data_IF_394203691184
#
_entry.id   IF_394203691184
#
_cell.length_a   1.000
_cell.length_b   1.000
_cell.length_c   1.000
_cell.angle_alpha   90.00
_cell.angle_beta   90.00
_cell.angle_gamma   90.00
#
_symmetry.space_group_name_H-M   'P 1'
#
loop_
_entity.id
_entity.type
_entity.pdbx_description
1 polymer ?
#
# COMPACT_ATOMS: atom_id res chain seq x y z
N UNK A 1 -35.74 -19.72 30.50
CA UNK A 1 -34.59 -20.50 29.34
C UNK A 1 -33.54 -20.52 29.42
N UNK A 2 -32.69 -21.52 30.32
CA UNK A 2 -31.51 -21.32 29.97
C UNK A 2 -30.78 -21.66 28.77
N UNK A 3 -30.15 -21.07 28.41
CA UNK A 3 -29.34 -21.32 27.40
C UNK A 3 -27.95 -22.18 27.94
N UNK A 4 -28.23 -23.43 27.13
CA UNK A 4 -27.17 -24.68 27.68
C UNK A 4 -25.99 -24.07 27.13
N UNK A 5 -25.11 -23.41 28.63
CA UNK A 5 -23.79 -22.91 28.32
C UNK A 5 -23.36 -24.42 27.69
N UNK A 6 -22.50 -24.78 27.04
CA UNK A 6 -21.61 -25.64 26.10
C UNK A 6 -20.53 -25.39 27.62
N UNK A 7 -20.51 -26.07 28.17
CA UNK A 7 -19.67 -26.48 29.13
C UNK A 7 -18.60 -27.05 28.66
N UNK A 8 -17.42 -26.72 27.99
CA UNK A 8 -16.25 -27.08 27.51
C UNK A 8 -15.60 -27.73 28.27
N UNK A 9 -16.02 -29.36 28.83
CA UNK A 9 -15.19 -29.79 29.70
C UNK A 9 -13.68 -29.76 29.07
N UNK A 10 -12.89 -29.52 29.79
CA UNK A 10 -11.57 -29.54 29.74
C UNK A 10 -10.99 -31.05 29.20
N UNK A 11 -11.09 -31.34 28.25
CA UNK A 11 -11.19 -33.32 27.57
C UNK A 11 -9.67 -33.89 28.08
N UNK A 12 -8.56 -33.29 28.07
CA UNK A 12 -7.47 -33.44 28.63
C UNK A 12 -7.71 -33.96 30.21
N UNK A 13 -9.12 -33.31 31.39
CA UNK A 13 -8.92 -33.97 32.66
C UNK A 13 -10.04 -34.86 32.44
N UNK A 14 -10.80 -34.78 31.44
CA UNK A 14 -11.68 -36.02 31.13
C UNK A 14 -11.16 -37.45 30.99
N UNK A 15 -9.93 -37.21 29.78
CA UNK A 15 -9.71 -38.33 29.66
C UNK A 15 -8.60 -39.05 30.94
N UNK A 16 -7.89 -38.08 31.38
CA UNK A 16 -7.27 -37.90 32.43
C UNK A 16 -7.99 -38.95 34.03
N UNK A 17 -8.95 -38.37 33.79
CA UNK A 17 -9.98 -39.10 34.98
C UNK A 17 -10.54 -40.57 34.88
N UNK A 18 -10.82 -40.74 33.38
CA UNK A 18 -11.10 -41.96 32.99
C UNK A 18 -10.24 -43.25 32.96
N UNK A 19 -9.15 -42.75 32.97
CA UNK A 19 -7.91 -43.39 32.65
C UNK A 19 -7.82 -44.00 34.08
N UNK A 20 -7.57 -43.12 35.34
CA UNK A 20 -7.34 -43.18 36.60
C UNK A 20 -8.68 -44.56 37.32
N UNK A 21 -9.79 -44.06 36.98
CA UNK A 21 -11.34 -44.72 37.00
C UNK A 21 -11.27 -46.20 36.46
N UNK A 22 -10.00 -46.51 35.50
CA UNK A 22 -9.99 -47.92 34.87
C UNK A 22 -11.32 -47.81 33.74
N UNK A 23 -11.84 -46.55 33.85
CA UNK A 23 -13.08 -46.62 32.92
C UNK A 23 -12.32 -46.41 31.39
N UNK A 24 -10.85 -46.52 31.11
CA UNK A 24 -10.59 -46.81 29.49
C UNK A 24 -9.00 -46.45 30.11
N UNK A 25 -8.08 -47.27 28.64
CA UNK A 25 -6.66 -47.42 28.76
C UNK A 25 -5.55 -46.02 28.86
N UNK A 26 -4.96 -45.76 29.29
CA UNK A 26 -4.54 -44.80 29.15
C UNK A 26 -4.01 -44.50 27.87
N UNK A 27 -4.29 -43.69 27.42
CA UNK A 27 -3.88 -42.85 25.69
C UNK A 27 -2.14 -42.81 26.05
N UNK A 28 -1.53 -43.26 25.23
CA UNK A 28 0.16 -42.94 24.54
C UNK A 28 0.41 -41.67 24.74
N UNK A 29 -0.33 -40.85 24.24
CA UNK A 29 -0.40 -39.03 24.05
C UNK A 29 0.00 -38.41 25.66
N UNK A 30 -1.10 -38.71 26.24
CA UNK A 30 -1.09 -38.48 27.96
C UNK A 30 -0.23 -38.00 28.43
N UNK A 31 0.70 -38.76 28.50
CA UNK A 31 2.24 -38.67 28.79
C UNK A 31 2.77 -37.45 28.29
N UNK A 32 2.77 -37.37 26.45
CA UNK A 32 3.41 -35.99 26.54
C UNK A 32 2.20 -34.93 26.61
N UNK A 33 1.15 -34.45 26.83
CA UNK A 33 0.56 -33.78 27.87
C UNK A 33 1.14 -33.53 28.93
N UNK A 34 1.14 -34.23 29.89
CA UNK A 34 1.71 -34.01 31.18
C UNK A 34 2.74 -33.24 31.32
N UNK A 35 3.87 -33.37 29.81
CA UNK A 35 5.05 -33.34 30.15
C UNK A 35 4.82 -32.06 29.17
N UNK A 36 4.51 -31.15 28.34
CA UNK A 36 3.96 -29.85 27.53
C UNK A 36 2.57 -29.80 27.39
N UNK A 37 2.06 -29.34 28.65
CA UNK A 37 0.57 -28.94 29.09
C UNK A 37 0.19 -27.65 28.11
N UNK A 38 -1.06 -27.98 27.17
CA UNK A 38 -1.41 -26.58 26.71
C UNK A 38 -1.45 -25.34 27.61
N UNK A 39 -0.77 -24.16 26.75
CA UNK A 39 -1.12 -22.62 27.75
C UNK A 39 -2.38 -22.55 28.09
N UNK A 40 -2.53 -21.81 29.56
CA UNK A 40 -3.92 -21.63 30.01
C UNK A 40 -4.71 -20.60 28.52
N UNK A 41 -5.92 -20.62 28.92
CA UNK A 41 -6.88 -19.72 27.50
C UNK A 41 -6.21 -18.66 28.41
N UNK A 42 -6.07 -17.91 27.81
CA UNK A 42 -6.09 -16.32 28.06
C UNK A 42 -7.88 -15.89 28.46
N UNK A 43 -7.60 -15.08 29.83
CA UNK A 43 -8.87 -14.96 30.41
C UNK A 43 -10.02 -13.91 29.29
N UNK A 44 -11.00 -14.60 29.05
CA UNK A 44 -12.03 -14.07 28.43
C UNK A 44 -12.64 -13.17 29.20
N UNK A 45 -12.34 -12.43 30.02
CA UNK A 45 -12.96 -11.22 31.17
C UNK A 45 -12.44 -9.60 30.18
N UNK A 46 -11.88 -10.32 29.19
CA UNK A 46 -11.44 -8.93 27.94
C UNK A 46 -12.51 -9.23 27.28
N UNK A 47 -13.61 -8.68 27.48
CA UNK A 47 -15.08 -8.63 26.64
C UNK A 47 -14.19 -8.24 24.83
N UNK A 48 -13.38 -7.32 24.71
CA UNK A 48 -13.02 -6.77 23.67
C UNK A 48 -12.02 -6.82 23.25
N UNK A 49 -11.50 -7.46 22.09
CA UNK A 49 -10.33 -7.50 21.22
C UNK A 49 -9.79 -5.84 21.26
N UNK A 50 -8.47 -5.33 21.62
CA UNK A 50 -8.18 -3.92 21.17
C UNK A 50 -7.62 -3.88 20.03
N UNK A 51 -8.46 -2.97 19.29
CA UNK A 51 -8.28 -2.77 17.86
C UNK A 51 -6.47 -2.13 17.87
N UNK A 52 -6.12 -2.32 17.14
CA UNK A 52 -4.56 -2.18 16.88
C UNK A 52 -4.59 -0.89 15.92
N UNK A 53 -4.64 0.54 16.27
CA UNK A 53 -4.35 1.46 15.16
C UNK A 53 -3.30 2.10 15.54
N UNK A 54 -2.75 2.37 13.90
CA UNK A 54 -1.66 3.50 14.09
C UNK A 54 -1.38 5.21 13.85
N UNK A 55 -0.38 5.41 13.52
CA UNK A 55 -1.17 7.61 13.47
C UNK A 55 -1.10 7.57 11.98
N UNK A 56 -0.30 7.13 10.92
CA UNK A 56 -0.08 6.67 9.65
C UNK A 56 -1.79 6.23 9.03
N UNK A 57 -2.57 5.37 10.00
CA UNK A 57 -3.39 5.49 9.51
C UNK A 57 -4.54 6.75 9.49
N UNK A 58 -4.34 7.54 10.84
CA UNK A 58 -5.23 8.96 9.93
C UNK A 58 -5.26 9.53 8.94
N UNK A 59 -3.56 9.45 8.66
CA UNK A 59 -2.64 10.12 7.42
C UNK A 59 -3.56 9.95 5.96
N UNK A 60 -3.00 8.41 6.00
CA UNK A 60 -3.72 7.96 5.17
C UNK A 60 -5.42 8.10 4.41
N UNK A 61 -5.75 7.67 5.38
CA UNK A 61 -7.56 8.16 5.52
C UNK A 61 -7.85 9.90 5.30
N UNK A 62 -6.71 10.15 5.72
CA UNK A 62 -7.27 11.70 4.51
C UNK A 62 -6.53 12.26 3.62
N UNK A 63 -5.51 11.75 3.46
CA UNK A 63 -5.26 11.27 1.93
C UNK A 63 -5.92 10.69 1.25
N UNK A 64 -6.53 9.57 1.40
CA UNK A 64 -7.63 8.88 0.21
C UNK A 64 -8.93 10.03 0.51
N UNK A 65 -9.65 10.51 1.25
CA UNK A 65 -10.13 10.81 1.30
C UNK A 65 -10.30 12.33 0.74
N UNK A 66 -9.35 12.98 0.56
CA UNK A 66 -8.86 14.22 -0.32
C UNK A 66 -9.02 13.86 -1.66
N UNK A 67 -8.70 12.82 -2.11
CA UNK A 67 -8.51 12.52 -3.47
C UNK A 67 -9.38 11.47 -3.91
N UNK A 68 -10.86 11.81 -2.91
CA UNK A 68 -11.89 10.93 -3.68
C UNK A 68 -12.00 9.48 -3.63
N UNK A 69 -10.91 8.89 -3.04
CA UNK A 69 -10.47 7.38 -3.37
C UNK A 69 -9.85 6.53 -4.57
N UNK A 70 -9.91 7.88 -5.32
CA UNK A 70 -9.35 6.92 -6.53
C UNK A 70 -7.51 6.33 -6.53
N UNK A 71 -6.86 6.24 -5.41
CA UNK A 71 -5.97 5.82 -5.28
C UNK A 71 -5.63 4.92 -4.92
N UNK A 72 -4.70 3.77 -4.81
CA UNK A 72 -4.31 2.79 -4.64
C UNK A 72 -4.38 2.73 -2.92
N UNK A 73 -4.38 1.59 -2.16
CA UNK A 73 -4.41 1.74 -0.44
C UNK A 73 -3.08 1.84 -0.53
N UNK A 74 -2.15 1.30 -1.12
CA UNK A 74 -0.12 1.26 -0.92
C UNK A 74 0.21 2.69 -0.96
N UNK A 75 -0.03 3.39 -2.03
CA UNK A 75 0.33 4.66 -2.22
C UNK A 75 0.02 5.37 -0.75
N UNK A 76 -1.43 5.38 -0.38
CA UNK A 76 -1.63 6.48 0.48
C UNK A 76 -0.85 6.03 1.31
N UNK A 77 -0.68 4.95 2.17
CA UNK A 77 0.72 4.44 3.21
C UNK A 77 1.70 4.92 3.14
N UNK A 78 2.26 4.65 1.70
CA UNK A 78 3.49 5.40 1.53
C UNK A 78 3.66 6.64 1.49
N UNK A 79 2.86 7.76 1.73
CA UNK A 79 2.91 8.81 1.57
C UNK A 79 2.45 9.32 2.84
N UNK A 80 1.69 8.57 3.85
CA UNK A 80 1.41 8.86 5.13
C UNK A 80 2.43 8.86 6.01
N UNK A 81 3.55 7.44 5.66
CA UNK A 81 5.09 7.02 6.35
C UNK A 81 5.81 8.28 5.77
N UNK A 82 5.52 8.97 4.91
CA UNK A 82 6.84 9.70 4.67
C UNK A 82 6.19 11.07 4.82
N UNK A 83 5.05 11.02 5.13
CA UNK A 83 4.29 12.48 5.77
C UNK A 83 4.72 12.39 7.23
N UNK A 84 4.54 11.11 8.40
CA UNK A 84 4.64 11.26 9.14
C UNK A 84 6.40 11.08 9.60
N UNK A 85 7.05 10.94 8.70
CA UNK A 85 8.54 11.09 8.92
C UNK A 85 9.02 12.60 9.08
N UNK A 86 8.22 13.29 8.20
CA UNK A 86 8.96 14.74 8.10
C UNK A 86 8.10 15.62 9.12
N UNK A 87 7.08 14.99 9.42
CA UNK A 87 6.66 14.93 11.39
C UNK A 87 7.14 15.00 12.42
N UNK A 88 8.31 13.75 12.21
CA UNK A 88 9.04 13.15 13.45
C UNK A 88 10.46 14.42 13.18
N UNK A 89 10.68 14.67 12.21
CA UNK A 89 11.91 15.77 11.88
C UNK A 89 11.44 17.37 12.28
N UNK A 90 10.17 17.30 12.44
CA UNK A 90 9.38 18.46 13.29
C UNK A 90 9.08 19.54 12.60
N UNK A 91 8.63 18.92 11.03
CA UNK A 91 7.95 19.77 10.12
C UNK A 91 6.29 19.72 10.59
N UNK A 92 5.55 20.88 10.17
CA UNK A 92 4.17 21.17 10.64
C UNK A 92 3.34 20.22 9.42
N UNK A 93 2.50 19.51 10.02
CA UNK A 93 1.57 18.41 9.31
C UNK A 93 1.02 18.92 7.81
N UNK A 94 0.80 20.40 8.00
CA UNK A 94 0.22 20.80 6.76
C UNK A 94 1.25 21.16 5.75
N UNK A 95 2.53 21.52 6.48
CA UNK A 95 3.62 21.94 5.03
C UNK A 95 4.22 20.57 4.93
N UNK A 96 4.67 19.76 5.50
CA UNK A 96 4.85 18.31 5.21
C UNK A 96 3.81 17.51 4.15
N UNK A 97 2.44 17.64 4.21
CA UNK A 97 1.43 17.50 3.53
C UNK A 97 1.86 18.25 2.13
N UNK A 98 2.21 19.31 2.14
CA UNK A 98 2.51 20.16 0.57
C UNK A 98 3.27 19.98 -0.12
N UNK A 99 4.56 19.34 0.76
CA UNK A 99 6.36 19.11 0.22
C UNK A 99 5.83 17.98 -0.63
N UNK A 100 5.40 17.22 0.16
CA UNK A 100 4.72 15.30 -0.76
C UNK A 100 4.12 15.31 -1.50
N UNK A 101 3.02 16.51 -2.16
CA UNK A 101 1.77 16.27 -3.16
C UNK A 101 2.35 16.46 -4.06
N UNK A 102 3.09 17.27 -4.52
CA UNK A 102 4.57 16.82 -5.73
C UNK A 102 4.78 16.08 -6.26
N UNK A 103 5.84 15.22 -5.33
CA UNK A 103 5.99 13.98 -5.58
C UNK A 103 5.40 13.04 -6.11
N UNK A 104 4.30 13.12 -5.35
CA UNK A 104 3.24 11.69 -5.11
C UNK A 104 1.89 12.11 -6.46
N UNK A 105 1.82 12.93 -7.05
CA UNK A 105 1.26 13.46 -8.20
C UNK A 105 2.04 12.46 -9.42
N UNK A 106 3.16 12.71 -9.47
CA UNK A 106 3.94 12.14 -10.62
C UNK A 106 4.07 10.58 -10.30
N UNK A 107 4.31 9.90 -8.97
CA UNK A 107 4.37 8.12 -8.46
C UNK A 107 2.59 8.05 -8.97
N UNK A 108 1.50 8.65 -8.59
CA UNK A 108 -0.02 8.36 -8.80
C UNK A 108 -0.16 8.10 -10.48
N UNK A 109 0.89 8.96 -11.15
CA UNK A 109 0.41 9.03 -12.63
C UNK A 109 1.46 7.80 -13.43
N UNK A 110 2.59 7.42 -13.04
CA UNK A 110 2.80 6.51 -13.01
C UNK A 110 3.01 5.11 -12.95
N UNK A 111 2.50 5.12 -11.38
CA UNK A 111 1.31 3.60 -11.13
C UNK A 111 0.31 3.38 -11.89
N UNK A 112 -0.73 4.81 -12.40
CA UNK A 112 -1.72 4.83 -13.41
C UNK A 112 -1.21 4.15 -14.38
N UNK A 113 -0.09 4.75 -15.16
CA UNK A 113 0.02 4.41 -16.83
C UNK A 113 0.66 2.76 -16.47
N UNK A 114 1.65 2.26 -15.02
CA UNK A 114 2.02 0.80 -15.41
C UNK A 114 0.66 -0.16 -15.22
N UNK A 115 -0.49 0.73 -14.18
CA UNK A 115 -1.02 -0.48 -14.20
C UNK A 115 -2.05 -0.26 -15.23
N UNK A 116 -2.59 0.76 -16.24
CA UNK A 116 -2.81 0.86 -17.44
C UNK A 116 -2.55 0.09 -18.89
N UNK A 117 -1.27 -0.13 -18.41
CA UNK A 117 -0.22 -0.86 -19.73
C UNK A 117 -0.66 -2.41 -19.61
N UNK A 118 -0.34 -2.51 -18.39
CA UNK A 118 -0.57 -3.88 -17.91
C UNK A 118 -1.80 -4.83 -18.09
N UNK A 119 -2.82 -3.68 -17.85
CA UNK A 119 -4.23 -4.14 -18.69
C UNK A 119 -4.71 -3.82 -19.97
N UNK A 120 -3.72 -3.27 -20.72
CA UNK A 120 -3.91 -3.16 -23.11
C UNK A 120 -2.67 -3.49 -22.94
N UNK A 121 -2.10 -4.64 -22.05
CA UNK A 121 -0.79 -5.71 -22.86
C UNK A 121 -0.32 -4.94 -23.83
N UNK A 122 0.30 -3.32 -23.46
CA UNK A 122 0.90 -2.44 -24.34
C UNK A 122 2.15 -2.14 -23.32
N UNK A 123 3.29 -1.90 -24.32
CA UNK A 123 4.60 -2.05 -23.38
C UNK A 123 4.41 -0.64 -23.72
N UNK A 124 4.72 0.26 -22.38
CA UNK A 124 4.98 2.19 -22.53
C UNK A 124 6.38 1.61 -22.38
N UNK A 125 7.16 2.40 -22.13
CA UNK A 125 8.69 2.51 -21.95
C UNK A 125 8.94 3.22 -20.67
N UNK A 126 9.82 2.91 -19.93
CA UNK A 126 10.53 2.53 -18.68
C UNK A 126 10.13 4.19 -18.22
N UNK A 127 9.71 4.86 -17.34
CA UNK A 127 9.00 6.40 -16.53
C UNK A 127 10.41 7.14 -16.85
N UNK A 128 11.19 6.56 -16.60
CA UNK A 128 12.93 7.08 -16.20
C UNK A 128 13.32 8.05 -17.83
N UNK A 129 12.80 7.73 -19.25
CA UNK A 129 12.69 7.69 -20.47
C UNK A 129 11.82 8.39 -20.87
N UNK A 130 11.06 8.76 -19.72
CA UNK A 130 10.05 9.94 -20.96
C UNK A 130 10.38 11.69 -20.28
N UNK A 131 11.33 11.80 -19.50
CA UNK A 131 11.90 13.32 -19.37
C UNK A 131 13.04 13.40 -20.41
N UNK A 132 13.56 11.84 -21.04
CA UNK A 132 14.65 12.18 -22.19
C UNK A 132 13.35 11.79 -23.71
N UNK A 133 12.85 11.64 -23.46
CA UNK A 133 11.32 11.91 -24.52
C UNK A 133 11.16 13.08 -24.86
N UNK A 134 10.38 13.30 -23.71
CA UNK A 134 9.92 15.15 -24.00
C UNK A 134 11.10 16.11 -23.95
N UNK A 135 11.88 15.70 -24.05
CA UNK A 135 13.41 17.06 -24.44
C UNK A 135 13.51 16.51 -25.77
N UNK A 136 13.51 15.15 -26.22
CA UNK A 136 13.82 14.74 -27.65
C UNK A 136 12.79 15.55 -28.58
N UNK A 137 11.42 15.66 -27.83
CA UNK A 137 10.31 16.24 -28.55
C UNK A 137 10.28 17.51 -28.92
N UNK A 138 10.90 18.65 -27.97
CA UNK A 138 10.90 19.89 -27.93
C UNK A 138 11.79 19.83 -28.50
N UNK A 139 12.88 19.41 -28.65
CA UNK A 139 14.29 19.66 -29.28
C UNK A 139 14.04 19.03 -31.29
N UNK A 140 13.08 18.49 -31.26
CA UNK A 140 12.68 18.24 -32.93
C UNK A 140 11.88 19.31 -33.09
N UNK A 141 11.04 19.57 -32.48
CA UNK A 141 9.83 20.83 -32.49
C UNK A 141 10.46 22.15 -33.18
N UNK A 142 11.65 22.56 -32.13
CA UNK A 142 12.55 23.50 -32.12
C UNK A 142 12.91 23.18 -33.27
N UNK A 143 13.52 21.78 -33.77
CA UNK A 143 14.73 22.16 -34.84
C UNK A 143 13.63 22.21 -36.21
N UNK A 144 12.10 22.16 -36.39
CA UNK A 144 11.21 21.73 -37.43
C UNK A 144 11.42 23.09 -37.82
N UNK A 145 10.56 23.67 -36.45
CA UNK A 145 10.39 25.58 -36.55
C UNK A 145 11.48 26.26 -37.20
N UNK A 146 12.64 26.30 -36.77
CA UNK A 146 14.12 27.11 -37.43
C UNK A 146 13.97 27.08 -38.97
N UNK A 147 13.74 25.04 -39.28
CA UNK A 147 13.90 24.64 -40.93
C UNK A 147 12.69 25.64 -41.25
N UNK A 148 11.77 25.65 -40.91
CA UNK A 148 10.21 25.97 -41.30
C UNK A 148 10.83 27.59 -41.87
N UNK A 149 11.07 28.41 -40.76
CA UNK A 149 11.53 29.50 -40.90
C UNK A 149 12.83 29.86 -41.75
N UNK A 150 13.39 29.19 -42.11
CA UNK A 150 14.50 29.28 -42.73
C UNK A 150 14.33 28.89 -44.32
N UNK A 151 13.19 27.73 -44.75
CA UNK A 151 12.57 28.10 -46.13
C UNK A 151 11.81 29.28 -46.59
N UNK A 152 11.07 29.78 -45.59
CA UNK A 152 10.52 31.09 -46.02
C UNK A 152 11.50 32.03 -46.03
N UNK A 153 12.30 32.28 -45.53
CA UNK A 153 12.82 33.16 -45.20
C UNK A 153 14.31 33.13 -46.75
N UNK A 154 14.39 31.78 -47.22
CA UNK A 154 14.97 31.55 -48.94
C UNK A 154 14.57 31.64 -49.71
N UNK A 155 12.90 31.73 -49.62
CA UNK A 155 11.68 31.81 -50.23
C UNK A 155 10.95 33.39 -50.49
N UNK A 156 11.57 34.19 -49.29
CA UNK A 156 10.96 35.94 -49.45
C UNK A 156 12.77 36.35 -50.18
N UNK A 157 13.82 35.92 -50.27
CA UNK A 157 15.14 36.10 -51.00
C UNK A 157 14.91 35.91 -52.76
N UNK A 158 14.25 34.78 -52.39
CA UNK A 158 14.60 34.14 -54.15
C UNK A 158 13.17 34.80 -54.51
N UNK A 159 12.15 35.50 -54.13
CA UNK A 159 11.38 36.52 -54.41
C UNK A 159 11.84 37.64 -54.86
N UNK A 160 12.52 38.41 -53.69
CA UNK A 160 13.30 39.84 -53.64
C UNK A 160 14.55 39.73 -55.33
N UNK A 161 15.01 38.29 -55.41
CA UNK A 161 16.39 38.44 -56.48
C UNK A 161 15.44 38.09 -57.96
N UNK A 162 13.93 38.14 -57.79
CA UNK A 162 13.37 37.94 -59.06
C UNK A 162 13.03 39.28 -59.39
#
# INVERSE_FOLDING_TARGET
MGRARKRTMDMIRLVKGLSRNGGMRKPSWVAQVDRYPPPPMPRADRDKIPKITFPQDRLAELYMKKREGMIDNQTAYEFADEQLTLIEHGVPEEDAYNLLIEKYDDVEAHRFLEKFSKMRGIEFADPADYDDIEKGWVEAESRAIKEAMRLEHEEEEALRNM
#
